data_IF_995289319080
#
_entry.id   IF_995289319080
#
_cell.length_a   1.000
_cell.length_b   1.000
_cell.length_c   1.000
_cell.angle_alpha   90.00
_cell.angle_beta   90.00
_cell.angle_gamma   90.00
#
_symmetry.space_group_name_H-M   'P 1'
#
loop_
_entity.id
_entity.type
_entity.pdbx_description
1 polymer ?
#
# COMPACT_ATOMS: atom_id res chain seq x y z
N UNK A 1 -55.81 -58.91 -16.89
CA UNK A 1 -54.62 -58.72 -15.86
C UNK A 1 -54.50 -57.17 -16.22
N UNK A 2 -55.03 -56.36 -15.41
CA UNK A 2 -54.30 -54.79 -15.65
C UNK A 2 -53.07 -54.50 -14.23
N UNK A 3 -52.05 -53.76 -14.64
CA UNK A 3 -50.73 -53.57 -14.01
C UNK A 3 -50.92 -51.83 -13.91
N UNK A 4 -51.24 -51.63 -12.21
CA UNK A 4 -51.50 -50.14 -11.88
C UNK A 4 -50.16 -50.14 -11.94
N UNK A 5 -49.34 -48.95 -12.41
CA UNK A 5 -48.44 -48.10 -11.99
C UNK A 5 -48.72 -47.14 -11.31
N UNK A 6 -48.07 -47.52 -9.95
CA UNK A 6 -47.92 -45.70 -8.77
C UNK A 6 -47.01 -45.21 -9.65
N UNK A 7 -47.01 -43.43 -9.27
CA UNK A 7 -46.13 -42.97 -9.77
C UNK A 7 -45.51 -42.12 -8.67
N UNK A 8 -44.73 -42.38 -8.05
CA UNK A 8 -44.17 -41.49 -7.15
C UNK A 8 -43.65 -40.47 -7.25
N UNK A 9 -44.24 -39.15 -7.30
CA UNK A 9 -43.97 -37.89 -7.01
C UNK A 9 -42.90 -37.38 -5.91
N UNK A 10 -41.66 -37.67 -6.14
CA UNK A 10 -40.67 -36.90 -5.57
C UNK A 10 -40.91 -35.10 -5.15
N UNK A 11 -41.54 -34.71 -4.45
CA UNK A 11 -41.08 -33.30 -4.01
C UNK A 11 -39.88 -32.82 -3.37
N UNK A 12 -38.54 -32.44 -4.37
CA UNK A 12 -37.75 -31.79 -3.97
C UNK A 12 -37.60 -30.17 -3.49
N UNK A 13 -37.81 -30.14 -2.02
CA UNK A 13 -37.54 -28.84 -1.68
C UNK A 13 -36.45 -28.31 -1.93
N UNK A 14 -36.27 -27.48 -2.90
CA UNK A 14 -35.65 -26.74 -3.15
C UNK A 14 -35.33 -25.43 -1.77
N UNK A 15 -34.43 -25.97 -0.98
CA UNK A 15 -33.92 -24.74 0.11
C UNK A 15 -33.40 -23.66 -0.34
N UNK A 16 -34.05 -22.54 -0.75
CA UNK A 16 -33.19 -21.38 -1.33
C UNK A 16 -32.39 -20.65 0.33
N UNK A 17 -30.89 -21.20 0.27
CA UNK A 17 -30.31 -20.16 1.41
C UNK A 17 -29.90 -19.61 0.04
N UNK A 18 -30.65 -18.31 1.01
CA UNK A 18 -30.90 -17.12 0.82
C UNK A 18 -29.09 -16.41 1.48
N UNK A 19 -28.36 -16.72 0.46
CA UNK A 19 -27.06 -15.66 0.66
C UNK A 19 -27.68 -14.31 0.68
N UNK A 20 -27.63 -13.99 2.24
CA UNK A 20 -27.67 -12.64 3.11
C UNK A 20 -26.04 -12.23 2.09
N UNK A 21 -25.79 -11.50 0.74
CA UNK A 21 -24.67 -10.39 0.23
C UNK A 21 -25.01 -9.38 1.29
N UNK A 22 -24.11 -9.84 2.34
CA UNK A 22 -23.53 -8.48 3.34
C UNK A 22 -23.10 -7.18 2.53
N UNK A 23 -24.07 -6.32 1.95
CA UNK A 23 -23.61 -5.06 1.15
C UNK A 23 -21.91 -4.65 1.88
N UNK A 24 -21.36 -4.56 1.00
CA UNK A 24 -19.94 -3.65 2.03
C UNK A 24 -20.45 -2.75 1.92
N UNK A 25 -20.08 -2.56 3.33
CA UNK A 25 -19.99 -0.86 4.13
C UNK A 25 -19.31 -0.04 3.42
N UNK A 26 -19.80 0.90 2.66
CA UNK A 26 -18.39 1.73 1.72
C UNK A 26 -18.63 3.06 2.63
N UNK A 27 -17.34 3.79 3.01
CA UNK A 27 -17.18 5.15 3.68
C UNK A 27 -17.38 6.25 2.64
N UNK A 28 -17.82 7.45 2.92
CA UNK A 28 -17.73 8.22 1.77
C UNK A 28 -16.23 9.32 1.98
N UNK A 29 -15.60 9.48 0.83
CA UNK A 29 -14.36 10.73 0.34
C UNK A 29 -14.71 11.98 1.00
N UNK A 30 -14.83 12.06 2.31
CA UNK A 30 -15.25 13.66 2.67
C UNK A 30 -14.03 13.52 3.47
N UNK A 31 -12.97 12.88 3.77
CA UNK A 31 -11.95 13.00 4.83
C UNK A 31 -11.06 14.57 4.57
N UNK A 32 -11.01 15.40 5.48
CA UNK A 32 -10.58 16.63 5.78
C UNK A 32 -8.81 16.56 6.58
N UNK A 33 -8.52 18.02 6.26
CA UNK A 33 -7.56 18.19 7.20
C UNK A 33 -8.08 17.91 8.84
N UNK A 34 -9.32 18.08 9.52
CA UNK A 34 -9.94 18.11 10.29
C UNK A 34 -10.32 16.76 10.81
N UNK A 35 -10.69 15.76 9.92
CA UNK A 35 -10.65 14.71 10.11
C UNK A 35 -9.83 14.03 11.25
N UNK A 36 -10.01 13.18 12.40
CA UNK A 36 -9.08 12.98 13.50
C UNK A 36 -8.60 11.48 13.12
N UNK A 37 -7.49 11.11 13.43
CA UNK A 37 -6.86 9.67 12.91
C UNK A 37 -7.59 8.47 13.20
N UNK A 38 -8.88 8.87 14.52
CA UNK A 38 -9.80 7.74 14.92
C UNK A 38 -10.89 7.59 13.51
N UNK A 39 -11.24 8.45 13.17
CA UNK A 39 -11.92 8.70 12.37
C UNK A 39 -11.82 8.35 10.92
N UNK A 40 -10.87 8.61 10.49
CA UNK A 40 -10.07 8.03 9.24
C UNK A 40 -9.57 6.35 9.36
N UNK A 41 -9.41 5.89 10.50
CA UNK A 41 -9.23 4.67 10.66
C UNK A 41 -10.76 3.84 10.20
N UNK A 42 -11.57 4.29 11.07
CA UNK A 42 -13.25 3.93 11.56
C UNK A 42 -13.86 4.16 10.03
N UNK A 43 -13.28 4.75 9.12
CA UNK A 43 -14.34 4.80 7.45
C UNK A 43 -14.06 3.08 7.25
N UNK A 44 -15.40 3.22 6.35
CA UNK A 44 -15.71 1.52 5.89
C UNK A 44 -14.75 0.96 5.14
N UNK A 45 -14.74 2.25 4.04
CA UNK A 45 -13.37 2.01 3.01
C UNK A 45 -12.10 1.86 2.99
N UNK A 46 -11.58 2.95 4.01
CA UNK A 46 -10.63 2.93 4.91
C UNK A 46 -9.57 1.56 5.15
N UNK A 47 -10.75 0.77 6.02
CA UNK A 47 -10.66 -0.61 7.02
C UNK A 47 -10.93 -1.49 5.63
N UNK A 48 -11.50 -1.66 4.85
CA UNK A 48 -11.86 -2.19 3.69
C UNK A 48 -10.93 -2.72 2.75
N UNK A 49 -9.64 -1.40 2.27
CA UNK A 49 -9.42 -1.23 1.90
C UNK A 49 -7.83 -1.94 2.18
N UNK A 50 -7.31 -1.92 3.77
CA UNK A 50 -6.40 -2.57 4.16
C UNK A 50 -5.34 -1.54 4.02
N UNK A 51 -5.40 -0.12 3.93
CA UNK A 51 -4.54 0.87 3.99
C UNK A 51 -3.77 1.23 5.56
N UNK A 52 -2.99 1.49 5.39
CA UNK A 52 -2.62 1.19 6.95
C UNK A 52 -2.19 3.10 7.16
N UNK A 53 -2.77 3.41 7.79
CA UNK A 53 -2.60 4.81 8.57
C UNK A 53 -2.26 5.33 9.91
N UNK A 54 -1.52 3.84 10.72
CA UNK A 54 -0.92 4.38 11.92
C UNK A 54 0.77 4.29 11.33
N UNK A 55 1.45 5.26 11.60
CA UNK A 55 2.37 6.06 11.68
C UNK A 55 2.98 6.88 12.58
N UNK A 56 4.15 6.84 12.78
CA UNK A 56 4.88 7.74 13.57
C UNK A 56 4.67 7.27 15.43
N UNK A 57 4.39 5.83 15.13
CA UNK A 57 3.72 4.93 16.80
C UNK A 57 4.84 4.00 16.68
N UNK A 58 5.26 4.11 18.18
CA UNK A 58 6.06 2.93 18.79
C UNK A 58 5.09 1.22 18.89
N UNK A 59 4.07 1.40 19.05
CA UNK A 59 2.87 0.56 19.26
C UNK A 59 1.99 0.16 17.94
N UNK A 60 1.68 -0.47 17.20
CA UNK A 60 1.01 -0.76 16.63
C UNK A 60 -0.45 -1.16 17.12
N UNK A 61 -1.10 -0.40 16.16
CA UNK A 61 -2.84 -0.51 16.80
C UNK A 61 -3.09 0.43 18.43
N UNK A 62 -2.10 1.47 18.17
CA UNK A 62 -1.67 2.46 19.46
C UNK A 62 -3.13 3.71 19.34
N UNK A 63 -3.89 4.13 20.17
CA UNK A 63 -4.78 5.14 19.59
C UNK A 63 -4.35 6.48 20.54
N UNK A 64 -3.21 6.42 20.62
CA UNK A 64 -2.42 7.60 21.09
C UNK A 64 -2.86 8.85 20.70
N UNK A 65 -3.08 8.73 19.18
CA UNK A 65 -3.41 9.62 18.32
C UNK A 65 -4.99 9.94 17.89
N UNK A 66 -5.44 9.32 18.63
CA UNK A 66 -6.90 8.67 17.84
C UNK A 66 -8.12 10.16 17.80
N UNK A 67 -7.54 11.16 18.79
CA UNK A 67 -8.20 12.47 18.53
C UNK A 67 -7.47 13.43 18.26
N UNK A 68 -6.80 13.42 17.65
CA UNK A 68 -5.59 14.62 16.79
C UNK A 68 -6.26 14.33 15.04
N UNK A 69 -6.45 15.85 14.80
CA UNK A 69 -6.58 15.51 13.69
C UNK A 69 -5.56 15.63 12.48
N UNK A 70 -5.60 14.99 11.07
CA UNK A 70 -5.17 14.99 9.98
C UNK A 70 -3.84 16.06 9.92
N UNK A 71 -4.01 17.18 10.06
CA UNK A 71 -3.33 18.32 10.43
C UNK A 71 -2.72 18.87 11.27
N UNK A 72 -2.95 17.74 12.66
CA UNK A 72 -1.83 18.01 13.89
C UNK A 72 -1.12 16.69 13.91
N UNK A 73 -1.20 15.86 12.61
CA UNK A 73 -0.39 14.51 13.01
C UNK A 73 0.46 14.50 11.76
N UNK A 74 -0.08 15.12 10.66
CA UNK A 74 1.12 15.41 9.49
C UNK A 74 1.73 16.38 9.62
N UNK A 75 3.43 16.07 10.03
CA UNK A 75 4.43 17.45 10.97
C UNK A 75 5.28 17.87 9.63
N UNK A 76 5.16 17.11 8.14
CA UNK A 76 6.33 17.50 7.31
C UNK A 76 5.52 17.07 5.95
N UNK A 77 4.34 16.91 5.45
CA UNK A 77 3.50 17.34 4.32
C UNK A 77 2.17 17.98 4.26
N UNK A 78 2.16 18.27 3.22
CA UNK A 78 0.61 19.12 3.16
C UNK A 78 -0.33 18.38 3.97
N UNK A 79 -1.13 18.22 4.86
CA UNK A 79 -2.13 17.93 5.09
C UNK A 79 -3.62 17.92 4.68
N UNK A 80 -3.42 18.61 3.57
CA UNK A 80 -4.19 18.67 2.68
C UNK A 80 -4.08 17.50 1.53
N UNK A 81 -2.97 17.24 1.01
CA UNK A 81 -2.97 16.12 -0.08
C UNK A 81 -2.50 14.92 0.82
N UNK A 82 -2.30 14.58 1.97
CA UNK A 82 -2.88 13.61 2.76
C UNK A 82 -4.45 13.31 3.33
N UNK A 83 -4.96 14.62 3.01
CA UNK A 83 -6.46 13.99 3.52
C UNK A 83 -7.27 13.89 1.91
N UNK A 84 -6.63 14.39 0.89
CA UNK A 84 -7.36 14.20 -0.22
C UNK A 84 -6.56 12.58 -0.90
N UNK A 85 -5.35 12.44 -0.24
CA UNK A 85 -4.90 10.37 -1.01
C UNK A 85 -5.50 9.99 -0.35
N UNK A 86 -6.24 10.29 0.83
CA UNK A 86 -7.11 9.43 1.65
C UNK A 86 -8.40 9.42 0.88
N UNK A 87 -8.97 10.56 0.58
CA UNK A 87 -9.95 10.55 -0.40
C UNK A 87 -10.27 9.46 -1.67
N UNK A 88 -8.63 9.95 -2.12
CA UNK A 88 -8.32 8.51 -3.56
C UNK A 88 -8.29 7.14 -3.38
N UNK A 89 -7.98 7.06 -2.33
CA UNK A 89 -8.10 5.59 -1.73
C UNK A 89 -9.81 5.10 -1.38
N UNK A 90 -10.36 5.67 -0.49
CA UNK A 90 -11.49 5.97 -0.21
C UNK A 90 -12.52 5.74 -1.93
N UNK A 91 -12.61 6.63 -2.73
CA UNK A 91 -12.85 6.34 -4.28
C UNK A 91 -12.54 5.23 -5.11
N UNK A 92 -11.36 5.01 -5.13
CA UNK A 92 -10.74 3.64 -5.77
C UNK A 92 -11.18 2.57 -5.12
N UNK A 93 -11.27 2.04 -4.07
CA UNK A 93 -11.69 1.35 -3.14
C UNK A 93 -13.28 0.94 -3.58
N UNK A 94 -13.89 2.20 -3.08
CA UNK A 94 -15.54 2.13 -3.72
C UNK A 94 -15.95 1.98 -5.23
N UNK A 95 -14.82 1.87 -6.00
CA UNK A 95 -15.00 1.37 -7.27
C UNK A 95 -14.43 -0.03 -7.48
N UNK A 96 -14.11 -0.85 -6.24
CA UNK A 96 -13.63 -2.31 -6.68
C UNK A 96 -11.80 -2.42 -7.02
N UNK A 97 -11.46 -1.57 -6.98
CA UNK A 97 -9.93 -1.31 -7.02
C UNK A 97 -9.57 -1.83 -5.88
N UNK A 98 -8.57 -2.79 -6.39
CA UNK A 98 -8.05 -3.79 -5.19
C UNK A 98 -6.41 -2.74 -4.85
N UNK A 99 -7.10 -1.98 -3.39
CA UNK A 99 -5.42 -1.14 -3.23
C UNK A 99 -4.20 -1.73 -2.68
N UNK A 100 -4.47 -2.70 -1.51
CA UNK A 100 -3.30 -3.31 -0.72
C UNK A 100 -3.40 -4.77 -1.83
N UNK A 101 -1.59 -4.35 -1.93
CA UNK A 101 -1.17 -5.66 -2.75
C UNK A 101 0.13 -6.30 -1.90
N UNK A 102 0.08 -7.61 -1.67
CA UNK A 102 1.08 -8.14 -0.74
C UNK A 102 2.39 -8.78 -2.14
N UNK A 103 3.56 -8.13 -1.39
CA UNK A 103 4.66 -8.56 -1.88
C UNK A 103 4.95 -9.49 -1.76
N UNK A 104 5.12 -10.92 -1.18
CA UNK A 104 5.56 -12.00 -0.54
C UNK A 104 4.68 -12.87 -1.05
N UNK A 105 4.85 -14.41 -1.23
CA UNK A 105 4.03 -15.21 -1.16
C UNK A 105 3.16 -15.58 -0.22
N UNK A 106 2.42 -16.23 -0.08
CA UNK A 106 1.82 -17.17 0.99
C UNK A 106 2.93 -17.68 1.87
N UNK A 107 3.57 -18.72 1.31
CA UNK A 107 4.50 -20.04 1.61
C UNK A 107 5.70 -18.77 2.25
N UNK A 108 5.91 -17.81 1.53
CA UNK A 108 7.66 -17.16 2.46
C UNK A 108 6.64 -16.55 3.00
N UNK A 109 5.50 -15.94 3.55
CA UNK A 109 5.23 -15.11 4.58
C UNK A 109 5.06 -16.51 5.93
N UNK A 110 4.73 -18.11 5.84
CA UNK A 110 4.24 -18.97 6.19
C UNK A 110 5.65 -19.15 6.52
N UNK A 111 7.16 -18.92 6.20
CA UNK A 111 8.24 -19.13 6.65
C UNK A 111 9.13 -18.06 7.22
N UNK A 112 8.04 -17.37 7.29
CA UNK A 112 8.82 -15.31 7.82
C UNK A 112 7.84 -14.52 8.08
N UNK A 113 6.76 -14.58 9.09
CA UNK A 113 5.53 -14.02 9.21
C UNK A 113 6.15 -12.34 9.10
N UNK A 114 7.19 -11.92 9.52
CA UNK A 114 7.74 -10.54 9.14
C UNK A 114 7.18 -9.76 7.64
N UNK A 115 7.66 -10.80 6.85
CA UNK A 115 7.39 -10.52 5.33
C UNK A 115 5.40 -10.26 4.93
N UNK A 116 4.40 -10.55 5.65
CA UNK A 116 3.37 -10.26 5.58
C UNK A 116 2.71 -8.90 5.83
N UNK A 117 3.78 -7.82 6.62
CA UNK A 117 4.04 -6.52 6.48
C UNK A 117 4.41 -6.04 5.42
N UNK A 118 5.04 -6.85 4.59
CA UNK A 118 5.66 -5.89 3.18
C UNK A 118 4.72 -5.56 2.46
N UNK A 119 3.35 -4.57 1.96
CA UNK A 119 2.45 -4.07 1.53
C UNK A 119 3.12 -3.03 0.16
N UNK A 120 2.58 -3.21 -0.77
CA UNK A 120 2.44 -2.18 -1.78
C UNK A 120 0.98 -1.42 -1.36
N UNK A 121 0.80 -0.13 -1.86
CA UNK A 121 -0.44 0.38 -1.98
C UNK A 121 -0.81 1.15 -2.97
N UNK A 122 -1.57 0.61 -3.82
CA UNK A 122 -1.59 1.28 -5.46
C UNK A 122 -2.23 2.17 -5.32
N UNK A 123 -2.13 3.46 -6.15
CA UNK A 123 -2.47 4.51 -6.71
C UNK A 123 -2.91 4.43 -7.75
N UNK A 124 -3.94 4.39 -8.67
CA UNK A 124 -3.89 4.01 -10.23
C UNK A 124 -3.78 5.92 -10.61
N UNK A 125 -2.93 5.68 -12.08
CA UNK A 125 -2.81 6.93 -12.78
C UNK A 125 -4.05 7.17 -13.55
N UNK A 126 -4.06 8.22 -13.87
CA UNK A 126 -5.78 8.61 -14.71
C UNK A 126 -5.73 8.30 -15.93
N UNK A 127 -4.65 7.42 -16.48
CA UNK A 127 -4.45 7.17 -17.79
C UNK A 127 -3.74 5.90 -17.80
N UNK A 128 -3.80 4.50 -18.62
CA UNK A 128 -3.66 3.59 -18.87
C UNK A 128 -1.96 3.97 -19.45
N UNK A 129 -1.07 2.71 -19.42
CA UNK A 129 0.47 3.04 -19.51
C UNK A 129 0.82 4.00 -19.03
N UNK A 130 1.23 4.57 -18.08
CA UNK A 130 1.04 5.33 -17.26
C UNK A 130 2.91 5.15 -16.63
N UNK A 131 3.52 6.40 -16.38
CA UNK A 131 4.89 5.87 -15.43
C UNK A 131 4.53 6.02 -14.23
N UNK A 132 5.34 5.74 -13.47
CA UNK A 132 4.64 5.27 -12.17
C UNK A 132 6.06 5.52 -11.03
N UNK A 133 6.10 5.82 -9.95
CA UNK A 133 6.68 5.91 -8.71
C UNK A 133 6.59 4.47 -7.63
N UNK A 134 7.44 4.24 -7.07
CA UNK A 134 7.65 3.40 -5.79
C UNK A 134 7.99 4.53 -4.48
N UNK A 135 6.94 5.13 -4.00
CA UNK A 135 7.12 5.70 -3.06
C UNK A 135 7.74 5.15 -1.57
N UNK A 136 8.97 5.18 -1.03
CA UNK A 136 9.67 4.39 -0.10
C UNK A 136 9.42 5.75 1.48
N UNK A 137 8.29 5.57 2.00
CA UNK A 137 8.59 6.84 3.19
C UNK A 137 9.56 6.46 4.04
N UNK A 138 9.94 7.35 4.49
CA UNK A 138 10.75 7.10 6.01
C UNK A 138 9.83 6.06 7.43
N UNK A 139 10.72 5.94 8.19
CA UNK A 139 10.05 5.23 9.57
C UNK A 139 10.15 6.23 10.94
N UNK A 140 9.08 6.08 11.39
CA UNK A 140 8.85 6.69 12.30
C UNK A 140 8.18 5.71 13.83
N UNK A 141 9.23 5.25 14.25
CA UNK A 141 9.62 3.72 15.21
C UNK A 141 9.21 2.38 14.59
N UNK A 142 7.95 1.54 14.86
CA UNK A 142 8.12 0.26 14.40
C UNK A 142 7.60 0.27 13.00
N UNK A 143 6.58 1.36 12.36
CA UNK A 143 5.92 1.76 11.28
C UNK A 143 6.53 2.78 10.26
N UNK A 144 6.20 2.64 9.20
CA UNK A 144 6.81 3.50 7.46
C UNK A 144 5.18 4.86 7.83
N UNK A 145 5.67 5.80 7.70
CA UNK A 145 4.75 6.71 7.42
C UNK A 145 4.39 6.96 6.14
N UNK A 146 3.09 6.14 6.24
CA UNK A 146 2.33 5.91 4.75
C UNK A 146 1.80 7.19 4.29
N UNK A 147 0.95 7.97 5.89
CA UNK A 147 -0.08 8.92 5.79
C UNK A 147 0.95 9.92 5.50
N UNK A 148 2.12 10.53 6.19
CA UNK A 148 2.81 11.71 5.76
C UNK A 148 3.58 11.61 4.26
N UNK A 149 4.02 10.67 4.27
CA UNK A 149 5.25 10.48 3.09
C UNK A 149 4.93 9.75 2.07
N UNK A 150 3.90 8.92 2.04
CA UNK A 150 3.17 8.02 1.37
C UNK A 150 1.85 8.51 0.47
N UNK A 151 0.91 8.83 1.02
CA UNK A 151 -0.50 9.10 0.67
C UNK A 151 -0.39 10.54 -0.10
N UNK A 152 -0.04 11.72 0.96
CA UNK A 152 0.40 12.59 0.46
C UNK A 152 0.93 12.96 -0.77
N UNK A 153 2.62 12.48 -0.78
CA UNK A 153 3.00 11.78 -2.03
C UNK A 153 2.14 11.33 -3.15
N UNK A 154 1.75 10.37 -3.05
CA UNK A 154 0.84 9.36 -4.24
C UNK A 154 -0.18 10.09 -4.48
N UNK A 155 -0.90 11.61 -3.84
CA UNK A 155 -1.67 12.46 -4.36
C UNK A 155 -1.37 13.60 -5.19
N UNK A 156 -0.26 13.55 -5.18
CA UNK A 156 0.75 14.66 -6.00
C UNK A 156 1.18 13.71 -7.37
N UNK A 157 1.49 12.86 -7.05
CA UNK A 157 1.74 11.90 -8.17
C UNK A 157 0.39 11.73 -9.34
N UNK A 158 -0.68 11.39 -8.32
CA UNK A 158 -2.07 11.20 -9.47
C UNK A 158 -2.33 12.50 -10.07
N UNK A 159 -2.28 13.64 -8.97
CA UNK A 159 -2.95 14.80 -10.21
C UNK A 159 -1.95 15.00 -11.24
N UNK A 160 0.06 14.73 -11.40
CA UNK A 160 0.54 14.73 -12.18
C UNK A 160 0.40 13.53 -13.77
N UNK A 161 -0.43 12.68 -13.21
CA UNK A 161 -0.80 11.76 -13.94
C UNK A 161 -0.36 10.42 -14.17
N UNK A 162 1.43 10.30 -12.90
CA UNK A 162 1.75 9.00 -12.14
C UNK A 162 0.73 8.00 -11.98
N UNK A 163 1.27 7.09 -12.18
CA UNK A 163 0.81 5.92 -10.88
C UNK A 163 1.59 5.91 -9.81
N UNK A 164 1.18 5.76 -8.37
CA UNK A 164 2.11 5.67 -7.51
C UNK A 164 1.59 4.01 -6.26
N UNK A 165 2.89 4.22 -5.98
CA UNK A 165 2.68 2.75 -5.01
C UNK A 165 3.80 2.86 -3.56
N UNK A 166 2.89 3.25 -2.38
CA UNK A 166 3.40 3.56 -1.17
C UNK A 166 3.66 2.04 -1.20
N UNK A 167 4.69 1.60 -0.68
CA UNK A 167 5.68 0.85 0.04
C UNK A 167 5.69 0.54 1.39
N UNK A 168 5.28 0.11 2.42
CA UNK A 168 5.32 -0.34 3.44
C UNK A 168 6.63 -1.74 3.70
N UNK A 169 7.41 -1.60 4.32
CA UNK A 169 8.19 -2.42 4.34
C UNK A 169 8.98 -2.68 5.92
N UNK A 170 9.90 -3.96 5.96
CA UNK A 170 10.39 -3.83 7.40
C UNK A 170 10.98 -3.41 7.52
N UNK A 171 10.73 -2.11 8.93
CA UNK A 171 11.48 -1.17 9.77
C UNK A 171 11.76 -1.53 10.93
N UNK A 172 12.70 -0.73 11.83
CA UNK A 172 13.34 -0.73 12.90
C UNK A 172 13.54 -2.35 12.89
N UNK A 173 12.72 -2.93 14.46
CA UNK A 173 13.12 -4.14 15.04
C UNK A 173 12.89 -5.23 14.08
N UNK A 174 12.13 -5.08 12.84
CA UNK A 174 12.43 -6.15 11.74
C UNK A 174 13.61 -5.40 10.79
N UNK A 175 14.06 -4.74 10.60
CA UNK A 175 15.23 -4.01 9.84
C UNK A 175 16.50 -4.39 9.71
N UNK A 176 16.67 -5.78 10.37
CA UNK A 176 17.83 -6.58 10.52
C UNK A 176 18.61 -6.82 9.09
N UNK A 177 19.31 -7.70 8.89
CA UNK A 177 20.08 -7.91 7.80
C UNK A 177 19.98 -7.48 6.30
N UNK A 178 19.75 -6.42 6.44
CA UNK A 178 19.45 -5.43 4.93
C UNK A 178 17.69 -5.68 4.68
N UNK A 179 16.99 -6.40 5.61
CA UNK A 179 16.02 -6.03 5.36
C UNK A 179 14.53 -5.49 4.45
N UNK A 180 15.04 -3.78 4.50
CA UNK A 180 14.87 -2.94 3.59
C UNK A 180 14.84 -2.88 2.21
N UNK A 181 16.46 -3.18 1.53
CA UNK A 181 16.81 -3.05 0.89
C UNK A 181 16.06 -4.83 -0.38
N UNK A 182 16.03 -5.85 0.80
CA UNK A 182 15.17 -7.04 0.07
C UNK A 182 13.40 -6.24 -0.55
N UNK A 183 12.97 -6.12 0.63
CA UNK A 183 11.78 -5.50 0.30
C UNK A 183 11.41 -4.63 -0.92
N UNK A 184 12.04 -3.64 -1.15
CA UNK A 184 11.94 -2.80 -1.98
C UNK A 184 12.49 -3.70 -3.53
N UNK A 185 14.00 -3.70 -3.35
CA UNK A 185 13.77 -4.74 -4.45
C UNK A 185 12.55 -5.75 -5.01
N UNK A 186 12.16 -6.89 -3.84
CA UNK A 186 11.13 -7.50 -4.25
C UNK A 186 9.95 -6.73 -4.85
N UNK A 187 9.12 -5.29 -4.84
CA UNK A 187 8.21 -4.69 -4.37
C UNK A 187 8.50 -4.09 -6.38
N UNK A 188 10.15 -3.73 -6.84
CA UNK A 188 10.06 -3.45 -8.07
C UNK A 188 10.15 -4.60 -9.02
N UNK A 189 10.46 -6.11 -8.23
CA UNK A 189 10.52 -7.06 -9.37
C UNK A 189 8.94 -7.35 -9.56
N UNK A 190 8.08 -7.15 -8.37
CA UNK A 190 6.81 -7.37 -8.25
C UNK A 190 5.93 -7.10 -9.40
N UNK A 191 6.24 -5.24 -9.20
CA UNK A 191 5.82 -4.28 -10.09
C UNK A 191 5.98 -4.55 -11.35
N UNK A 192 7.27 -4.60 -11.86
CA UNK A 192 7.97 -4.82 -12.98
C UNK A 192 7.16 -5.91 -14.11
N UNK A 193 6.97 -7.36 -12.99
CA UNK A 193 6.57 -8.59 -13.81
C UNK A 193 5.00 -8.55 -13.71
N UNK A 194 4.56 -7.29 -12.97
CA UNK A 194 3.09 -7.44 -12.95
C UNK A 194 2.47 -5.94 -13.57
N UNK A 195 3.38 -5.26 -14.10
CA UNK A 195 3.09 -3.72 -14.79
C UNK A 195 1.87 -3.96 -15.51
N UNK A 196 1.35 -4.56 -16.91
CA UNK A 196 0.32 -5.00 -17.37
C UNK A 196 -1.30 -4.96 -16.40
N UNK A 197 -0.92 -5.35 -14.87
CA UNK A 197 -1.88 -5.87 -14.24
C UNK A 197 -2.40 -3.85 -13.29
N UNK A 198 -1.31 -3.57 -13.40
CA UNK A 198 -1.64 -2.08 -12.89
C UNK A 198 -1.72 -1.00 -13.80
N UNK A 199 -1.60 -1.37 -15.31
CA UNK A 199 -1.53 -0.49 -16.41
C UNK A 199 -0.55 0.10 -16.70
N UNK A 200 0.53 0.11 -15.43
CA UNK A 200 1.63 1.19 -16.31
C UNK A 200 2.66 0.50 -16.88
N UNK A 201 3.65 1.14 -17.45
CA UNK A 201 4.80 1.00 -18.05
C UNK A 201 5.87 -0.28 -17.20
N UNK A 202 6.47 -0.88 -17.89
CA UNK A 202 6.91 -2.17 -17.33
C UNK A 202 8.74 -1.30 -16.93
N UNK A 203 8.65 -0.63 -17.82
CA UNK A 203 10.46 -0.07 -17.74
C UNK A 203 10.16 1.30 -17.12
N UNK A 204 10.81 2.19 -16.86
CA UNK A 204 11.33 3.59 -16.45
C UNK A 204 10.23 4.19 -15.13
N UNK A 205 10.32 3.25 -14.39
CA UNK A 205 10.24 3.67 -13.00
C UNK A 205 10.86 4.40 -12.48
N UNK A 206 10.37 5.07 -11.18
CA UNK A 206 10.87 5.77 -10.61
C UNK A 206 11.07 5.45 -9.02
N UNK A 207 12.34 5.90 -7.93
CA UNK A 207 12.27 4.99 -6.70
C UNK A 207 12.47 7.23 -5.94
N UNK A 208 11.07 6.80 -4.83
CA UNK A 208 11.11 8.17 -4.48
C UNK A 208 11.28 7.55 -2.53
N UNK A 209 12.21 8.18 -1.89
CA UNK A 209 11.98 8.04 -0.72
C UNK A 209 12.66 9.06 -0.02
N UNK A 210 11.94 9.16 1.66
CA UNK A 210 12.22 10.29 2.64
C UNK A 210 12.79 9.54 3.89
N UNK A 211 13.63 10.77 4.27
CA UNK A 211 14.46 10.04 5.54
C UNK A 211 15.03 8.78 5.40
N UNK A 212 14.95 7.92 6.36
CA UNK A 212 15.26 6.43 6.21
C UNK A 212 15.06 5.75 5.09
N UNK A 213 13.80 6.30 4.34
CA UNK A 213 13.32 5.67 3.31
C UNK A 213 14.48 6.15 2.11
N UNK A 214 14.66 7.48 2.29
CA UNK A 214 15.32 8.09 1.21
C UNK A 214 17.42 7.52 0.95
N UNK A 215 17.39 6.97 2.46
CA UNK A 215 18.64 6.29 2.42
C UNK A 215 18.72 5.10 1.55
N UNK A 216 17.33 4.57 2.38
CA UNK A 216 17.64 2.72 1.26
C UNK A 216 17.50 3.13 -0.39
N UNK A 217 16.01 3.60 -0.43
CA UNK A 217 16.50 4.44 -1.93
C UNK A 217 17.89 4.91 -2.89
N UNK A 218 18.38 5.42 -1.86
CA UNK A 218 19.68 6.31 -2.48
C UNK A 218 20.58 4.66 -2.71
N UNK A 219 20.60 4.00 -1.81
CA UNK A 219 21.08 2.50 -1.61
C UNK A 219 21.25 1.88 -2.98
N UNK A 220 19.99 1.12 -3.02
CA UNK A 220 19.28 0.73 -4.17
C UNK A 220 19.43 1.06 -5.51
N UNK A 221 19.01 2.49 -5.26
CA UNK A 221 18.65 3.05 -6.87
C UNK A 221 20.17 3.36 -7.96
N UNK A 222 21.24 3.24 -6.69
CA UNK A 222 22.77 3.68 -6.81
C UNK A 222 23.40 2.34 -7.94
N UNK A 223 24.64 2.90 -8.33
CA UNK A 223 25.14 1.21 -8.97
C UNK A 223 26.15 0.71 -8.10
N UNK A 224 26.12 0.91 -6.87
CA UNK A 224 27.04 0.51 -5.77
C UNK A 224 26.97 -1.36 -5.56
N UNK A 225 27.93 -1.76 -5.49
CA UNK A 225 27.84 -3.39 -6.07
C UNK A 225 27.83 -4.04 -5.14
N UNK A 226 27.15 -4.11 -4.14
CA UNK A 226 26.81 -4.43 -2.80
C UNK A 226 25.02 -4.72 -2.46
N UNK A 227 24.73 -3.10 -2.77
CA UNK A 227 23.04 -2.81 -2.27
C UNK A 227 22.68 -2.50 -3.38
N UNK A 228 23.64 -1.55 -4.71
CA UNK A 228 22.40 -1.28 -5.71
C UNK A 228 21.81 -2.16 -6.98
N UNK A 229 21.52 -1.65 -7.46
CA UNK A 229 19.84 -2.30 -8.56
C UNK A 229 20.83 -3.55 -9.06
N UNK A 230 21.66 -3.17 -9.71
CA UNK A 230 22.08 -4.37 -10.45
C UNK A 230 22.44 -5.58 -9.28
N UNK A 231 22.74 -5.30 -8.02
CA UNK A 231 23.65 -6.59 -6.87
C UNK A 231 21.80 -7.01 -6.50
N UNK A 232 21.19 -7.13 -7.03
CA UNK A 232 19.51 -7.30 -7.31
C UNK A 232 18.57 -8.03 -8.10
N UNK A 233 19.35 -7.95 -9.34
CA UNK A 233 18.82 -7.77 -10.95
C UNK A 233 18.05 -7.14 -11.01
N UNK A 234 17.69 -5.74 -10.83
CA UNK A 234 16.53 -5.06 -11.35
C UNK A 234 17.29 -4.60 -12.68
N UNK A 235 16.00 -3.72 -13.39
CA UNK A 235 16.16 -2.63 -14.23
C UNK A 235 16.52 -1.51 -13.77
N UNK A 236 17.93 -0.73 -13.92
CA UNK A 236 17.80 0.88 -13.52
C UNK A 236 16.56 1.80 -13.47
N UNK A 237 16.71 2.50 -12.08
CA UNK A 237 15.26 3.48 -12.01
C UNK A 237 15.81 4.36 -13.11
N UNK A 238 14.15 4.98 -13.85
CA UNK A 238 14.15 6.09 -14.71
C UNK A 238 14.44 7.53 -13.84
N UNK A 239 14.46 7.37 -12.55
CA UNK A 239 14.79 8.52 -11.44
C UNK A 239 15.11 8.11 -10.47
N UNK A 240 15.31 8.61 -9.34
CA UNK A 240 15.78 9.19 -7.98
C UNK A 240 15.15 10.34 -7.36
N UNK A 241 14.46 10.01 -6.61
CA UNK A 241 14.36 11.50 -5.74
C UNK A 241 14.03 11.51 -4.12
N UNK A 242 15.01 12.22 -3.20
CA UNK A 242 15.87 11.93 -2.22
C UNK A 242 15.15 13.43 -1.90
N UNK A 243 14.37 12.76 -0.62
CA UNK A 243 13.43 14.22 0.43
C UNK A 243 14.73 13.65 1.49
N UNK A 244 15.06 14.78 1.81
CA UNK A 244 15.92 14.83 3.01
C UNK A 244 16.65 13.00 3.95
N UNK A 245 17.07 12.80 3.19
CA UNK A 245 18.04 11.50 3.59
C UNK A 245 18.45 11.51 4.36
N UNK A 246 18.47 10.62 5.23
CA UNK A 246 19.88 10.68 5.93
C UNK A 246 20.44 9.66 5.09
N UNK A 247 21.75 10.44 5.27
CA UNK A 247 23.12 10.22 5.02
C UNK A 247 24.66 9.93 5.23
N UNK A 248 24.03 9.97 6.40
CA UNK A 248 25.45 9.30 7.91
C UNK A 248 24.61 8.57 8.69
N UNK A 249 24.80 7.40 9.41
CA UNK A 249 24.77 7.44 10.65
C UNK A 249 25.90 6.96 11.59
N UNK A 250 27.10 7.46 10.88
CA UNK A 250 27.83 7.04 12.16
C UNK A 250 28.76 8.56 12.63
N UNK A 251 28.11 9.90 12.38
CA UNK A 251 28.30 11.10 13.51
C UNK A 251 27.77 11.08 14.74
#
# INVERSE_FOLDING_TARGET
>A
MKWIRTMVCALGMLACVSLSAFAAEYGEPNITTKTTMKELRENPSIKGSGYYTYCNEWIEGSTQYDDTPIEGYVSYAAAEDAAEGMNLVIENYNRGVQITWQVYTPEEIAENSSLGMVQLYYFPAKTANAKYAIVVPGNGGNTTAELNEGASIANQLHELGYAAFVLRYRSFLNASDNAPLYDIANAVKYLTENADQFGVQRENYALMGFSSGGHIVGLIGSDNEKFGYKAFGLPQPAALLLGYPINDFFE
#
